data_IF_446210941246
#
_entry.id   IF_446210941246
#
_cell.length_a   1.000
_cell.length_b   1.000
_cell.length_c   1.000
_cell.angle_alpha   90.00
_cell.angle_beta   90.00
_cell.angle_gamma   90.00
#
_symmetry.space_group_name_H-M   'P 1'
#
loop_
_entity.id
_entity.type
_entity.pdbx_description
1 polymer ?
#
# COMPACT_ATOMS: atom_id res chain seq x y z
N UNK A 1 -24.32 12.39 3.82
CA UNK A 1 -23.66 11.26 3.19
C UNK A 1 -22.10 11.36 2.85
N UNK A 2 -21.45 11.05 3.61
CA UNK A 2 -20.08 11.99 3.19
C UNK A 2 -19.46 10.36 2.64
N UNK A 3 -18.93 10.63 1.28
CA UNK A 3 -18.60 9.39 0.40
C UNK A 3 -18.27 8.61 0.50
N UNK A 4 -19.13 7.44 1.10
CA UNK A 4 -18.53 5.61 1.52
C UNK A 4 -18.03 5.86 -0.62
N UNK A 5 -18.23 6.87 -1.43
CA UNK A 5 -17.74 6.85 -2.82
C UNK A 5 -16.02 6.71 -2.64
N UNK A 6 -16.17 8.12 -2.31
CA UNK A 6 -14.10 8.13 -1.95
C UNK A 6 -13.42 7.32 -1.55
N UNK A 7 -13.76 7.10 -0.47
CA UNK A 7 -13.22 5.87 0.63
C UNK A 7 -13.18 4.58 -0.31
N UNK A 8 -14.31 4.12 -1.07
CA UNK A 8 -14.46 2.74 -2.02
C UNK A 8 -13.42 2.70 -3.13
N UNK A 9 -13.53 4.17 -3.64
CA UNK A 9 -12.75 4.29 -5.29
C UNK A 9 -10.81 4.54 -4.72
N UNK A 10 -10.56 4.51 -3.53
CA UNK A 10 -8.92 4.42 -3.12
C UNK A 10 -9.03 3.22 -2.47
N UNK A 11 -9.91 2.30 -1.76
CA UNK A 11 -9.74 1.28 -1.30
C UNK A 11 -9.45 0.10 -2.34
N UNK A 12 -10.65 0.40 -3.32
CA UNK A 12 -10.31 -0.95 -4.44
C UNK A 12 -9.49 -0.54 -5.55
N UNK A 13 -8.76 0.63 -5.26
CA UNK A 13 -7.82 0.85 -6.87
C UNK A 13 -6.60 -0.14 -6.77
N UNK A 14 -6.54 -0.84 -8.04
CA UNK A 14 -5.39 -1.89 -7.94
C UNK A 14 -4.03 -1.11 -8.47
N UNK A 15 -2.99 -1.63 -8.77
CA UNK A 15 -1.69 -1.00 -9.16
C UNK A 15 -1.80 -0.30 -10.52
N UNK A 16 -2.21 -1.05 -11.47
CA UNK A 16 -2.73 -0.61 -12.86
C UNK A 16 -3.44 0.82 -12.91
N UNK A 17 -4.47 0.70 -12.03
CA UNK A 17 -5.15 2.50 -11.52
C UNK A 17 -4.59 3.19 -11.44
N UNK A 18 -3.48 3.01 -10.45
CA UNK A 18 -2.74 4.15 -10.01
C UNK A 18 -1.83 4.55 -11.09
N UNK A 19 -1.20 3.56 -11.89
CA UNK A 19 -0.38 3.81 -13.16
C UNK A 19 -0.68 4.48 -13.96
N UNK A 20 -2.64 4.34 -14.07
CA UNK A 20 -3.29 5.23 -15.18
C UNK A 20 -3.27 6.52 -14.71
N UNK A 21 -3.98 6.80 -13.44
CA UNK A 21 -3.51 8.45 -12.81
C UNK A 21 -2.44 8.99 -12.94
N UNK A 22 -1.55 8.26 -13.23
CA UNK A 22 -0.20 9.01 -12.65
C UNK A 22 0.49 9.42 -14.40
N UNK A 23 -0.06 8.71 -15.41
CA UNK A 23 -0.22 9.39 -16.40
C UNK A 23 -1.36 9.94 -17.45
N UNK A 24 -2.60 10.01 -16.58
CA UNK A 24 -3.17 11.26 -16.54
C UNK A 24 -3.05 12.74 -16.12
N UNK A 25 -2.70 12.85 -15.08
CA UNK A 25 -1.95 13.61 -14.70
C UNK A 25 -0.58 14.28 -14.86
N UNK A 26 -0.07 14.11 -16.08
CA UNK A 26 1.40 14.41 -16.67
C UNK A 26 2.35 13.81 -15.98
N UNK A 27 2.32 12.22 -15.94
CA UNK A 27 3.40 11.56 -15.67
C UNK A 27 3.30 10.98 -17.26
N UNK A 28 4.63 9.99 -17.36
CA UNK A 28 4.76 9.32 -18.76
C UNK A 28 6.09 7.92 -18.02
N UNK A 29 5.10 7.07 -17.49
CA UNK A 29 5.13 5.82 -16.51
C UNK A 29 4.82 4.88 -17.57
N UNK A 30 6.36 3.99 -18.35
CA UNK A 30 5.47 2.74 -18.69
C UNK A 30 4.88 1.57 -18.16
N UNK A 31 4.74 0.84 -18.58
CA UNK A 31 3.59 -0.29 -17.85
C UNK A 31 4.87 -0.83 -16.71
N UNK A 32 4.14 -1.03 -15.67
CA UNK A 32 4.77 -1.41 -14.17
C UNK A 32 3.98 -1.33 -13.18
N UNK A 33 4.25 -2.62 -12.39
CA UNK A 33 3.53 -2.72 -11.24
C UNK A 33 4.29 -3.94 -10.55
N UNK A 34 3.94 -4.77 -9.05
CA UNK A 34 4.74 -5.51 -8.71
C UNK A 34 3.70 -6.59 -8.88
N UNK A 35 4.18 -7.86 -8.14
CA UNK A 35 3.57 -8.87 -8.50
C UNK A 35 2.35 -9.20 -8.45
N UNK A 36 1.30 -9.91 -9.40
CA UNK A 36 0.16 -9.55 -9.17
C UNK A 36 -0.77 -10.43 -7.50
N UNK A 37 -1.64 -9.83 -6.94
CA UNK A 37 -1.96 -10.31 -5.48
C UNK A 37 -1.91 -11.79 -5.78
N UNK A 38 -3.11 -12.71 -6.98
CA UNK A 38 -3.59 -13.50 -7.14
C UNK A 38 -2.60 -14.60 -6.84
N UNK A 39 -1.35 -14.48 -7.57
CA UNK A 39 0.03 -15.05 -8.22
C UNK A 39 0.97 -15.27 -6.36
N UNK A 40 0.44 -14.01 -5.79
CA UNK A 40 1.16 -14.15 -4.07
C UNK A 40 0.55 -15.13 -3.03
N UNK A 41 -1.16 -15.04 -3.46
CA UNK A 41 -2.18 -15.52 -2.95
C UNK A 41 -1.94 -17.47 -2.95
N UNK A 42 -2.14 -17.72 -4.41
CA UNK A 42 -1.53 -19.00 -4.80
C UNK A 42 -0.12 -19.47 -4.02
N UNK A 43 1.59 -18.47 -4.43
CA UNK A 43 2.45 -18.78 -3.54
C UNK A 43 2.30 -18.92 -1.87
N UNK A 44 1.54 -18.62 -1.31
CA UNK A 44 1.14 -18.54 0.23
C UNK A 44 0.68 -19.67 0.27
N UNK A 45 0.25 -20.50 -0.30
CA UNK A 45 -0.62 -22.01 -0.33
C UNK A 45 0.80 -22.92 -0.43
N UNK A 46 1.67 -22.39 -1.20
CA UNK A 46 2.55 -23.50 -1.66
C UNK A 46 3.72 -23.34 -0.72
N UNK A 47 3.67 -22.00 0.65
CA UNK A 47 5.36 -22.08 1.22
C UNK A 47 5.45 -21.15 1.94
N UNK A 48 5.30 -19.80 0.10
CA UNK A 48 5.56 -18.38 0.61
C UNK A 48 5.01 -17.59 1.90
N UNK A 49 6.35 -17.43 3.25
CA UNK A 49 6.01 -16.62 4.06
C UNK A 49 6.72 -15.42 4.20
N UNK A 50 7.05 -14.91 3.78
CA UNK A 50 7.72 -13.62 3.47
C UNK A 50 7.24 -12.91 2.23
N UNK A 51 6.73 -11.66 2.15
CA UNK A 51 6.26 -10.96 0.40
C UNK A 51 6.72 -9.54 0.86
N UNK A 52 7.42 -8.97 -0.09
CA UNK A 52 8.03 -7.40 -0.31
C UNK A 52 7.22 -6.88 -1.04
N UNK A 53 6.44 -5.74 -0.44
CA UNK A 53 5.82 -4.87 -1.62
C UNK A 53 6.17 -3.55 -1.70
N UNK A 54 6.38 -3.29 -2.58
CA UNK A 54 7.64 -1.87 -2.81
C UNK A 54 7.18 -0.99 -3.66
N UNK A 55 6.57 -1.68 -5.09
CA UNK A 55 6.12 -0.79 -6.61
C UNK A 55 4.65 -0.54 -6.61
N UNK A 56 3.98 -1.38 -5.66
CA UNK A 56 2.45 -1.24 -5.65
C UNK A 56 2.41 0.58 -4.85
N UNK A 57 2.99 0.56 -3.71
CA UNK A 57 2.87 1.69 -2.72
C UNK A 57 3.72 2.81 -3.61
N UNK A 58 4.61 2.80 -4.03
CA UNK A 58 5.31 3.80 -4.91
C UNK A 58 4.09 4.13 -5.48
N UNK A 59 3.65 3.29 -6.66
CA UNK A 59 2.60 3.95 -7.98
C UNK A 59 1.11 4.56 -6.98
N UNK A 60 0.77 3.82 -6.30
CA UNK A 60 -0.19 4.29 -5.02
C UNK A 60 -0.23 6.40 -4.49
N UNK A 61 1.59 5.79 -3.92
CA UNK A 61 1.65 7.36 -3.32
C UNK A 61 2.15 8.44 -4.48
N UNK A 62 2.61 8.44 -5.32
CA UNK A 62 2.72 8.99 -7.09
C UNK A 62 1.57 9.49 -7.34
N UNK A 63 0.89 8.35 -7.79
CA UNK A 63 -0.45 8.69 -8.22
C UNK A 63 -1.39 9.54 -7.23
N UNK A 64 -1.27 9.89 -6.12
CA UNK A 64 -2.30 10.06 -5.55
C UNK A 64 -2.32 11.51 -5.13
N UNK A 65 -0.84 11.76 -5.10
CA UNK A 65 -0.20 13.21 -4.91
C UNK A 65 -0.40 13.96 -6.54
N UNK A 66 -0.24 13.28 -7.48
CA UNK A 66 -0.42 13.83 -9.05
C UNK A 66 -1.58 14.18 -9.00
N UNK A 67 -2.48 13.11 -8.87
CA UNK A 67 -3.85 13.63 -8.63
C UNK A 67 -4.83 15.30 -7.32
N UNK A 68 -4.13 14.55 -6.46
CA UNK A 68 -4.31 15.93 -5.77
C UNK A 68 -4.06 16.84 -5.97
N UNK A 69 -2.61 17.47 -6.34
CA UNK A 69 -2.62 18.23 -6.70
C UNK A 69 -2.72 19.09 -7.95
N UNK A 70 -2.99 17.99 -9.03
CA UNK A 70 -4.01 18.77 -10.12
C UNK A 70 -5.49 19.15 -9.86
N UNK A 71 -5.84 18.35 -9.18
CA UNK A 71 -7.34 19.10 -8.61
C UNK A 71 -7.66 19.62 -7.62
N UNK A 72 -6.73 20.41 -7.27
CA UNK A 72 -6.15 21.80 -5.95
C UNK A 72 -5.05 22.07 -6.25
N UNK A 73 -5.06 23.33 -7.30
CA UNK A 73 -3.89 23.70 -8.25
C UNK A 73 -3.33 24.65 -7.19
N UNK A 74 -4.40 25.32 -6.25
CA UNK A 74 -4.35 26.41 -5.15
C UNK A 74 -2.96 25.76 -3.99
N UNK A 75 -3.68 24.36 -3.70
CA UNK A 75 -2.22 23.92 -2.46
C UNK A 75 -1.29 23.80 -2.73
N UNK A 76 -0.04 23.92 -2.04
CA UNK A 76 1.06 24.42 -1.60
C UNK A 76 1.49 23.48 0.02
N UNK A 77 0.88 23.34 0.74
CA UNK A 77 0.76 22.45 1.68
C UNK A 77 1.49 21.08 1.69
N UNK A 78 2.68 20.95 1.93
CA UNK A 78 2.70 18.99 2.12
C UNK A 78 2.25 18.41 2.64
N UNK A 79 1.23 18.59 3.77
CA UNK A 79 0.89 17.87 4.72
C UNK A 79 -0.44 17.58 4.09
N UNK A 80 -1.32 18.18 3.45
CA UNK A 80 -2.14 17.94 2.22
C UNK A 80 -2.20 17.08 1.38
N UNK A 81 -0.93 16.87 0.55
CA UNK A 81 -0.85 16.06 -0.53
C UNK A 81 -0.02 14.63 0.14
N UNK A 82 0.93 15.05 0.97
CA UNK A 82 1.25 13.96 1.88
C UNK A 82 0.02 13.03 2.48
N UNK A 83 -1.41 13.19 3.28
CA UNK A 83 -1.98 13.08 3.54
C UNK A 83 -3.01 11.76 2.47
N UNK A 84 -2.72 12.62 1.61
CA UNK A 84 -3.50 12.05 0.58
C UNK A 84 -2.53 10.85 0.27
N UNK A 85 -1.21 10.53 -0.24
CA UNK A 85 -0.24 9.73 -0.32
C UNK A 85 -0.40 8.57 0.81
N UNK A 86 -0.71 9.13 2.12
CA UNK A 86 -0.99 8.30 3.38
C UNK A 86 -1.82 7.17 2.84
N UNK A 87 -3.21 7.74 2.39
CA UNK A 87 -4.54 7.28 2.87
C UNK A 87 -4.65 6.33 1.25
N UNK A 88 -3.98 6.56 0.46
CA UNK A 88 -3.83 5.93 -0.62
C UNK A 88 -2.72 4.17 -0.42
N UNK A 89 -1.43 4.69 -0.03
CA UNK A 89 -0.52 3.67 0.68
C UNK A 89 -1.44 3.06 1.92
N UNK A 90 -2.44 3.48 2.86
CA UNK A 90 -3.16 2.34 3.91
C UNK A 90 -3.54 1.85 3.44
N UNK A 91 -4.65 1.79 2.13
CA UNK A 91 -5.41 1.59 1.26
C UNK A 91 -5.03 -0.04 0.96
N UNK A 92 -3.54 0.08 0.09
CA UNK A 92 -3.14 -1.10 -0.42
C UNK A 92 -2.47 -2.05 0.84
N UNK A 93 -2.27 -1.04 1.62
CA UNK A 93 -1.73 -2.19 2.87
C UNK A 93 -2.64 -3.20 3.48
N UNK A 94 -4.07 -2.51 3.63
CA UNK A 94 -5.41 -3.22 4.53
C UNK A 94 -5.57 -4.16 3.41
N UNK A 95 -5.74 -3.89 2.25
CA UNK A 95 -6.08 -5.16 1.09
C UNK A 95 -5.40 -6.24 0.87
N UNK A 96 -3.86 -5.97 1.12
CA UNK A 96 -2.57 -6.74 1.19
C UNK A 96 -2.83 -7.67 2.18
N UNK A 97 -2.91 -7.33 3.53
CA UNK A 97 -3.39 -7.81 4.76
C UNK A 97 -4.82 -8.99 4.94
N UNK A 98 -5.43 -8.41 4.24
CA UNK A 98 -6.77 -9.05 3.86
C UNK A 98 -6.68 -10.23 2.74
N UNK A 99 -5.68 -9.95 2.11
CA UNK A 99 -5.58 -10.60 1.14
C UNK A 99 -4.52 -11.98 1.27
N UNK A 100 -3.81 -11.75 2.20
CA UNK A 100 -2.38 -12.74 2.54
C UNK A 100 -2.90 -13.47 3.82
N UNK A 101 -4.14 -13.47 4.80
CA UNK A 101 -4.36 -13.73 5.63
C UNK A 101 -4.03 -13.28 6.71
N UNK A 102 -2.99 -11.90 6.64
CA UNK A 102 -2.54 -11.49 7.75
C UNK A 102 -3.47 -10.55 8.75
N UNK A 103 -4.39 -10.23 8.38
CA UNK A 103 -5.31 -9.40 9.12
C UNK A 103 -5.95 -10.07 10.37
N UNK A 104 -5.96 -9.10 11.68
CA UNK A 104 -6.75 -9.78 12.74
C UNK A 104 -5.27 -10.53 13.89
N UNK A 105 -4.23 -10.79 13.16
CA UNK A 105 -3.17 -11.41 13.65
C UNK A 105 -2.12 -10.64 14.58
N UNK A 106 -1.88 -9.33 14.66
CA UNK A 106 -1.15 -8.53 15.20
C UNK A 106 -1.10 -8.64 16.27
N UNK A 107 -1.97 -8.64 17.50
CA UNK A 107 -2.62 -8.95 18.86
C UNK A 107 -2.09 -10.22 19.29
N UNK A 108 -1.88 -11.17 18.23
CA UNK A 108 -1.83 -12.36 18.98
C UNK A 108 0.18 -12.78 18.73
N UNK A 109 0.77 -11.60 18.43
CA UNK A 109 2.11 -11.78 18.27
C UNK A 109 2.72 -10.74 19.84
N UNK A 110 3.39 -11.64 20.30
CA UNK A 110 4.31 -11.08 21.37
C UNK A 110 5.60 -11.11 21.10
N UNK A 111 6.58 -9.51 20.86
CA UNK A 111 7.53 -9.28 20.38
C UNK A 111 8.52 -9.63 21.21
N UNK A 112 9.74 -10.46 21.33
CA UNK A 112 11.03 -11.00 21.62
C UNK A 112 11.12 -10.04 22.55
N UNK A 113 11.17 -10.01 24.18
CA UNK A 113 12.45 -8.97 24.58
C UNK A 113 13.44 -8.84 24.66
N UNK A 114 14.66 -7.76 25.29
CA UNK A 114 15.73 -7.42 24.51
C UNK A 114 16.68 -8.75 25.43
N UNK A 115 16.25 -8.88 26.52
CA UNK A 115 16.72 -10.43 27.37
C UNK A 115 16.63 -11.71 26.51
N UNK A 116 15.60 -11.84 25.92
CA UNK A 116 15.04 -13.10 25.16
C UNK A 116 16.04 -12.90 23.80
N UNK A 117 16.29 -12.13 23.58
CA UNK A 117 16.90 -11.85 22.29
C UNK A 117 18.68 -11.93 22.74
N UNK A 118 19.11 -11.13 23.78
CA UNK A 118 20.14 -11.25 24.17
C UNK A 118 20.79 -13.01 23.71
N UNK A 119 19.61 -13.90 25.18
CA UNK A 119 20.09 -15.38 24.84
C UNK A 119 19.95 -15.68 23.77
N UNK A 120 19.35 -15.66 22.99
CA UNK A 120 19.45 -16.34 21.83
C UNK A 120 20.89 -15.87 20.71
N UNK A 121 21.05 -15.37 20.89
CA UNK A 121 22.38 -15.02 19.67
C UNK A 121 23.77 -15.08 21.19
N UNK A 122 23.92 -15.65 22.50
CA UNK A 122 24.70 -15.92 23.39
C UNK A 122 24.70 -17.76 23.40
N UNK A 123 23.78 -18.62 22.85
CA UNK A 123 23.69 -19.37 22.67
C UNK A 123 24.67 -20.26 21.56
#
# INVERSE_FOLDING_TARGET
TFSSRGLGDVYKRQPQDWLAVINQFGGDIPETYGVPVEQVVEGIKHGVRKVNIDTDLRLASTGSIRRFLAEHPAEFDPRKYLAASLAAMKAICIDRYEAFGTAGNASKITPLSLAEMQARYAA
#
